data_IF_856224583442
#
_entry.id   IF_856224583442
#
_cell.length_a   1.000
_cell.length_b   1.000
_cell.length_c   1.000
_cell.angle_alpha   90.00
_cell.angle_beta   90.00
_cell.angle_gamma   90.00
#
_symmetry.space_group_name_H-M   'P 1'
#
loop_
_entity.id
_entity.type
_entity.pdbx_description
1 polymer ?
#
# COMPACT_ATOMS: atom_id res chain seq x y z
N UNK A 1 23.84 -2.94 11.41
CA UNK A 1 23.21 -2.78 10.13
C UNK A 1 23.71 -2.29 9.24
N UNK A 2 23.83 -2.62 8.07
CA UNK A 2 23.96 -1.41 7.18
C UNK A 2 22.79 -0.76 6.62
N UNK A 3 22.91 0.79 6.29
CA UNK A 3 21.43 1.15 6.30
C UNK A 3 21.91 1.08 4.65
N UNK A 4 20.62 0.18 4.10
CA UNK A 4 20.69 0.18 2.16
C UNK A 4 19.66 1.33 1.54
N UNK A 5 21.05 2.04 0.82
CA UNK A 5 20.53 2.96 0.82
C UNK A 5 19.97 2.88 -0.65
N UNK A 6 19.05 1.43 -1.56
CA UNK A 6 18.31 1.32 -2.23
C UNK A 6 17.22 1.51 -0.95
N UNK A 7 16.72 0.69 0.35
CA UNK A 7 15.60 0.80 0.61
C UNK A 7 15.51 2.42 0.96
N UNK A 8 16.23 3.54 1.03
CA UNK A 8 16.35 4.93 1.28
C UNK A 8 15.40 5.38 -0.08
N UNK A 9 15.64 5.36 -1.08
CA UNK A 9 15.49 5.59 -2.17
C UNK A 9 13.97 5.51 -2.30
N UNK A 10 13.62 4.14 -2.00
CA UNK A 10 12.53 3.29 -2.48
C UNK A 10 11.56 3.80 -0.93
N UNK A 11 12.11 4.53 0.09
CA UNK A 11 11.15 4.95 0.98
C UNK A 11 11.26 6.72 0.93
N UNK A 12 12.29 7.01 -0.15
CA UNK A 12 11.62 8.59 -0.25
C UNK A 12 9.96 8.80 -0.76
N UNK A 13 9.78 9.78 -0.23
CA UNK A 13 8.62 10.51 -0.91
C UNK A 13 8.47 11.09 -2.11
N UNK A 14 9.42 11.27 -2.33
CA UNK A 14 9.50 11.91 -4.29
C UNK A 14 9.57 10.16 -5.19
N UNK A 15 9.83 9.31 -4.59
CA UNK A 15 9.45 8.29 -5.32
C UNK A 15 8.41 7.91 -5.96
N UNK A 16 8.37 7.84 -7.39
CA UNK A 16 6.86 8.08 -7.95
C UNK A 16 6.02 6.82 -7.65
N UNK A 17 5.77 6.18 -6.91
CA UNK A 17 4.91 5.18 -5.99
C UNK A 17 3.56 5.26 -6.40
N UNK A 18 2.56 6.36 -6.31
CA UNK A 18 1.68 6.83 -6.69
C UNK A 18 0.40 6.95 -5.37
N UNK A 19 1.17 6.13 -4.19
CA UNK A 19 0.51 6.36 -3.16
C UNK A 19 -0.02 7.48 -2.97
N UNK A 20 0.66 8.93 -3.16
CA UNK A 20 -0.06 10.23 -2.52
C UNK A 20 -1.46 10.51 -3.35
N UNK A 21 -2.07 10.01 -4.48
CA UNK A 21 -3.69 9.71 -5.32
C UNK A 21 -4.25 9.61 -4.22
N UNK A 22 -4.20 8.72 -3.13
CA UNK A 22 -5.29 8.15 -2.54
C UNK A 22 -5.28 8.02 -1.00
N UNK A 23 -6.24 8.12 -0.07
CA UNK A 23 -6.28 8.61 0.52
C UNK A 23 -6.46 7.32 1.70
N UNK A 24 -7.24 6.13 1.34
CA UNK A 24 -7.42 4.91 1.96
C UNK A 24 -8.40 4.83 2.37
N UNK A 25 -9.71 5.64 2.36
CA UNK A 25 -10.93 6.02 2.96
C UNK A 25 -11.41 7.15 3.85
N UNK A 26 -9.71 7.85 4.34
CA UNK A 26 -9.30 8.58 4.76
C UNK A 26 -10.29 10.25 4.94
N UNK A 27 -10.41 10.24 4.08
CA UNK A 27 -11.00 11.84 3.09
C UNK A 27 -12.26 11.75 3.44
N UNK A 28 -13.16 10.02 3.01
CA UNK A 28 -14.46 10.22 3.09
C UNK A 28 -14.99 9.71 4.55
N UNK A 29 -13.98 9.18 5.55
CA UNK A 29 -14.01 9.21 7.12
C UNK A 29 -14.48 10.51 7.61
N UNK A 30 -13.50 11.46 7.43
CA UNK A 30 -13.23 12.78 7.85
C UNK A 30 -14.61 13.83 7.57
N UNK A 31 -14.94 13.59 6.21
CA UNK A 31 -16.07 14.28 5.71
C UNK A 31 -17.97 13.80 6.13
N UNK A 32 -17.92 12.35 6.45
CA UNK A 32 -18.45 11.79 7.59
C UNK A 32 -18.84 12.48 8.75
N UNK A 33 -17.48 12.42 9.26
CA UNK A 33 -17.77 13.06 10.77
C UNK A 33 -16.80 12.23 11.57
N UNK A 34 -16.22 10.99 11.45
CA UNK A 34 -15.69 9.76 11.77
C UNK A 34 -14.48 9.94 12.97
N UNK A 35 -13.55 11.09 11.85
CA UNK A 35 -12.58 11.86 12.56
C UNK A 35 -12.45 12.88 12.93
N UNK A 36 -13.11 12.86 14.20
CA UNK A 36 -13.32 14.05 15.21
C UNK A 36 -12.25 14.89 16.37
N UNK A 37 -10.92 14.31 15.73
CA UNK A 37 -9.44 14.68 16.53
C UNK A 37 -8.51 13.32 16.39
N UNK A 38 -7.63 13.39 17.13
CA UNK A 38 -6.37 13.08 16.95
C UNK A 38 -5.99 11.86 17.66
N UNK A 39 -7.09 11.07 18.72
CA UNK A 39 -7.14 9.53 18.76
C UNK A 39 -8.52 9.16 17.98
N UNK A 40 -8.99 9.85 17.11
CA UNK A 40 -10.08 9.16 16.41
C UNK A 40 -9.06 8.41 14.90
N UNK A 41 -8.37 9.66 14.74
CA UNK A 41 -6.83 9.45 13.23
C UNK A 41 -6.70 8.57 14.04
N UNK A 42 -5.74 8.10 14.95
CA UNK A 42 -4.69 7.18 15.25
C UNK A 42 -5.51 5.60 15.36
N UNK A 43 -7.01 5.75 15.57
CA UNK A 43 -7.85 4.18 15.63
C UNK A 43 -7.73 4.13 14.38
N UNK A 44 -8.19 5.15 13.12
CA UNK A 44 -8.03 5.34 11.95
C UNK A 44 -7.21 4.76 11.51
N UNK A 45 -5.83 5.21 11.50
CA UNK A 45 -4.98 4.62 10.81
C UNK A 45 -4.15 2.65 11.55
N UNK A 46 -4.77 3.00 12.64
CA UNK A 46 -4.03 1.56 13.60
C UNK A 46 -4.86 -0.02 12.26
N UNK A 47 -6.87 0.83 12.30
CA UNK A 47 -7.41 -0.04 11.46
C UNK A 47 -6.87 -0.54 10.02
N UNK A 48 -6.36 1.01 9.43
CA UNK A 48 -6.12 0.69 8.09
C UNK A 48 -4.54 -0.15 8.10
N UNK A 49 -3.91 0.17 9.07
CA UNK A 49 -2.66 -1.06 9.27
C UNK A 49 -2.72 -2.49 9.60
N UNK A 50 -3.79 -2.83 10.45
CA UNK A 50 -4.21 -3.90 10.95
C UNK A 50 -4.74 -5.04 9.22
N UNK A 51 -5.98 -3.84 8.27
CA UNK A 51 -6.06 -4.53 6.88
C UNK A 51 -5.06 -4.86 6.30
N UNK A 52 -4.53 -3.60 6.40
CA UNK A 52 -2.64 -3.90 5.36
C UNK A 52 -2.22 -5.31 5.32
N UNK A 53 -2.04 -5.46 7.09
CA UNK A 53 -1.18 -6.01 7.35
C UNK A 53 -1.65 -7.96 7.43
N UNK A 54 -3.30 -8.06 7.66
CA UNK A 54 -4.35 -9.32 7.04
C UNK A 54 -4.69 -8.93 5.22
N UNK A 55 -4.55 -8.08 4.47
CA UNK A 55 -5.26 -8.59 2.94
C UNK A 55 -4.32 -8.26 1.88
N UNK A 56 -3.55 -7.20 2.31
CA UNK A 56 -1.98 -6.82 1.50
C UNK A 56 -0.60 -7.21 1.59
N UNK A 57 -0.09 -7.05 2.75
CA UNK A 57 0.84 -7.98 2.61
C UNK A 57 1.12 -9.50 2.75
N UNK A 58 -0.06 -10.22 2.96
CA UNK A 58 0.42 -11.32 2.55
C UNK A 58 0.74 -12.03 0.82
N UNK A 59 -0.15 -11.20 0.56
CA UNK A 59 -0.04 -10.89 -1.23
C UNK A 59 1.84 -10.65 -1.64
N UNK A 60 2.00 -9.39 -0.98
CA UNK A 60 3.92 -9.30 -1.14
C UNK A 60 4.58 -10.06 -0.53
N UNK A 61 4.84 -10.65 0.54
CA UNK A 61 4.56 -11.87 0.99
C UNK A 61 4.98 -13.56 0.30
N UNK A 62 3.81 -13.53 -0.56
CA UNK A 62 3.52 -15.02 -1.40
C UNK A 62 3.98 -14.32 -3.08
N UNK A 63 4.23 -12.93 -3.29
CA UNK A 63 4.89 -12.89 -4.45
C UNK A 63 6.50 -12.08 -4.21
N UNK A 64 6.68 -12.21 -2.90
CA UNK A 64 8.65 -11.97 -2.84
C UNK A 64 8.50 -13.48 -2.92
N UNK A 65 8.13 -14.51 -2.22
CA UNK A 65 8.39 -15.98 -2.53
C UNK A 65 9.22 -16.42 -3.66
N UNK A 66 7.62 -16.29 -4.67
CA UNK A 66 7.58 -16.91 -5.94
C UNK A 66 7.29 -15.67 -7.17
N UNK A 67 8.31 -14.89 -7.61
CA UNK A 67 8.16 -13.97 -8.36
C UNK A 67 7.46 -14.62 -9.45
N UNK A 68 7.62 -15.58 -10.04
CA UNK A 68 7.15 -16.26 -11.21
C UNK A 68 5.41 -16.46 -11.22
N UNK A 69 5.01 -16.89 -9.66
CA UNK A 69 3.67 -16.57 -9.91
C UNK A 69 2.77 -15.36 -9.49
N UNK A 70 3.10 -14.30 -9.73
CA UNK A 70 3.08 -13.41 -9.96
C UNK A 70 1.37 -13.18 -10.38
N UNK A 71 1.59 -13.34 -12.14
CA UNK A 71 0.11 -13.48 -12.81
C UNK A 71 -1.01 -14.04 -12.03
N UNK A 72 -0.88 -15.27 -11.29
CA UNK A 72 -1.96 -15.73 -10.57
C UNK A 72 -2.57 -15.00 -9.12
N UNK A 73 -1.02 -14.47 -8.34
CA UNK A 73 -1.36 -13.65 -7.17
C UNK A 73 -1.74 -12.13 -7.46
N UNK A 74 -1.65 -11.71 -8.35
CA UNK A 74 -2.39 -10.56 -9.22
C UNK A 74 -3.90 -10.63 -9.44
N UNK A 75 -4.31 -11.59 -10.58
CA UNK A 75 -5.64 -11.99 -10.66
C UNK A 75 -6.59 -12.53 -9.06
N UNK A 76 -5.32 -12.85 -7.78
CA UNK A 76 -6.21 -13.39 -6.73
C UNK A 76 -6.38 -12.30 -5.93
N UNK A 77 -5.72 -11.27 -6.13
CA UNK A 77 -5.71 -9.92 -5.56
C UNK A 77 -7.28 -8.91 -5.85
N UNK A 78 -7.30 -9.17 -7.31
CA UNK A 78 -8.12 -8.60 -8.42
C UNK A 78 -9.73 -9.33 -7.51
N UNK A 79 -9.68 -10.05 -7.38
CA UNK A 79 -10.92 -10.99 -6.78
C UNK A 79 -11.14 -10.84 -5.45
N UNK A 80 -10.08 -10.67 -4.62
CA UNK A 80 -10.04 -9.88 -3.01
C UNK A 80 -10.45 -8.92 -3.04
N UNK A 81 -10.25 -7.86 -4.33
CA UNK A 81 -10.37 -5.84 -3.60
C UNK A 81 -11.60 -6.10 -4.87
N UNK A 82 -12.80 -6.02 -3.77
CA UNK A 82 -14.04 -6.23 -4.17
C UNK A 82 -14.69 -5.01 -4.32
N UNK A 83 -13.77 -4.22 -3.40
CA UNK A 83 -14.36 -2.76 -3.51
C UNK A 83 -13.71 -1.66 -4.82
N UNK A 84 -14.49 -1.28 -5.67
CA UNK A 84 -13.65 -0.54 -7.07
C UNK A 84 -13.48 0.55 -6.30
N UNK A 85 -13.10 1.08 -5.41
CA UNK A 85 -12.23 2.48 -5.35
C UNK A 85 -11.37 1.94 -5.00
N UNK A 86 -11.33 0.62 -4.34
CA UNK A 86 -9.40 0.45 -3.91
C UNK A 86 -9.01 -0.51 -4.92
N UNK A 87 -9.93 -1.28 -5.63
CA UNK A 87 -9.00 -1.99 -6.61
C UNK A 87 -8.53 -0.96 -7.41
N UNK A 88 -9.26 -0.37 -8.13
CA UNK A 88 -8.63 0.97 -9.14
C UNK A 88 -7.96 1.62 -8.36
N UNK A 89 -7.66 2.21 -7.08
CA UNK A 89 -6.81 2.48 -6.57
C UNK A 89 -5.06 1.43 -6.45
N UNK A 90 -5.38 -0.24 -6.50
CA UNK A 90 -4.75 -0.50 -6.06
C UNK A 90 -3.62 -0.54 -7.64
N UNK A 91 -4.76 -0.81 -8.49
CA UNK A 91 -3.98 -1.10 -9.78
C UNK A 91 -3.07 0.35 -10.08
N UNK A 92 -3.58 1.57 -10.11
CA UNK A 92 -3.12 2.66 -10.22
C UNK A 92 -1.55 2.97 -9.60
N UNK A 93 -1.53 2.85 -8.20
CA UNK A 93 -0.31 2.50 -7.37
C UNK A 93 0.56 1.54 -8.04
N UNK A 94 0.11 0.05 -8.23
CA UNK A 94 1.11 -1.09 -9.00
C UNK A 94 1.68 -0.91 -10.09
N UNK A 95 0.74 -0.12 -11.37
CA UNK A 95 1.57 0.35 -12.47
C UNK A 95 2.22 1.59 -12.24
N UNK A 96 1.93 2.57 -11.43
CA UNK A 96 3.04 3.34 -11.24
C UNK A 96 4.42 3.23 -10.48
N UNK A 97 4.28 2.31 -9.67
CA UNK A 97 5.18 1.24 -8.98
C UNK A 97 6.01 0.39 -9.86
N UNK A 98 5.40 -0.50 -11.13
CA UNK A 98 5.95 -1.02 -11.66
C UNK A 98 6.74 0.01 -12.72
N UNK A 99 6.30 1.06 -13.29
CA UNK A 99 6.76 2.18 -13.94
C UNK A 99 8.15 2.68 -14.02
N UNK A 100 8.11 3.24 -12.64
CA UNK A 100 9.28 3.85 -11.66
C UNK A 100 10.47 2.98 -11.40
N UNK A 101 9.88 1.69 -10.93
CA UNK A 101 11.24 1.08 -10.84
C UNK A 101 11.69 0.15 -11.86
N UNK A 102 10.83 -0.13 -13.11
CA UNK A 102 11.69 -0.72 -14.44
C UNK A 102 12.85 0.28 -15.38
N UNK A 103 11.80 1.79 -14.86
CA UNK A 103 12.88 3.01 -15.09
C UNK A 103 14.25 3.31 -14.45
N UNK A 104 13.87 3.30 -12.85
CA UNK A 104 15.09 4.03 -12.22
C UNK A 104 16.58 2.59 -12.19
N UNK A 105 15.75 1.30 -11.88
CA UNK A 105 16.88 0.60 -11.74
C UNK A 105 17.76 -0.14 -12.81
N UNK A 106 17.36 0.10 -14.19
CA UNK A 106 17.81 -0.90 -14.97
C UNK A 106 17.72 -2.55 -14.83
N UNK A 107 17.11 -2.93 -14.14
CA UNK A 107 16.96 -4.44 -14.01
C UNK A 107 16.11 -4.84 -15.70
N UNK A 108 16.65 -5.79 -16.33
CA UNK A 108 15.70 -6.35 -17.38
C UNK A 108 14.56 -7.28 -17.30
N UNK A 109 14.69 -7.99 -16.27
CA UNK A 109 13.13 -8.44 -15.59
C UNK A 109 11.82 -7.60 -15.18
N UNK A 110 12.48 -6.49 -14.97
CA UNK A 110 11.35 -5.62 -14.61
C UNK A 110 11.04 -4.56 -16.06
N UNK A 111 11.58 -4.59 -16.65
CA UNK A 111 11.36 -3.83 -18.17
C UNK A 111 10.04 -5.05 -18.70
N UNK A 112 10.80 -6.55 -18.55
CA UNK A 112 10.34 -7.53 -19.21
C UNK A 112 8.49 -7.31 -18.56
N UNK A 113 8.28 -7.16 -17.57
CA UNK A 113 7.18 -7.63 -16.61
C UNK A 113 6.47 -6.21 -17.54
N UNK A 114 6.82 -4.93 -17.31
CA UNK A 114 6.40 -3.66 -17.93
C UNK A 114 5.89 -4.06 -19.12
N UNK A 115 6.54 -4.45 -20.18
CA UNK A 115 6.15 -4.45 -21.55
C UNK A 115 5.00 -5.49 -21.25
N UNK A 116 5.13 -6.80 -20.99
CA UNK A 116 3.76 -7.96 -20.50
C UNK A 116 2.72 -6.84 -20.20
N UNK A 117 2.89 -5.99 -18.89
CA UNK A 117 1.47 -4.95 -18.66
C UNK A 117 1.30 -4.40 -19.33
N UNK A 118 1.75 -3.94 -20.88
CA UNK A 118 0.84 -3.36 -22.12
C UNK A 118 0.27 -4.30 -22.87
N UNK A 119 0.82 -5.36 -23.20
CA UNK A 119 0.35 -6.27 -23.87
C UNK A 119 -0.92 -7.97 -23.58
N UNK A 120 -0.82 -7.87 -22.33
CA UNK A 120 -1.44 -8.95 -21.74
C UNK A 120 -2.96 -7.95 -20.88
N UNK A 121 -3.73 -8.22 -21.48
CA UNK A 121 -5.24 -7.74 -20.99
C UNK A 121 -5.58 -8.30 -19.34
N UNK A 122 -5.08 -9.69 -19.43
CA UNK A 122 -5.46 -10.50 -18.14
C UNK A 122 -4.18 -9.43 -16.92
N UNK A 123 -3.59 -8.86 -17.13
CA UNK A 123 -2.51 -7.94 -16.54
C UNK A 123 -3.34 -6.80 -15.56
N UNK A 124 -3.68 -7.37 -14.24
CA UNK A 124 -4.63 -6.51 -13.61
C UNK A 124 -3.58 -4.96 -13.08
N UNK A 125 -2.24 -5.74 -12.53
CA UNK A 125 -1.78 -4.97 -11.66
C UNK A 125 -1.59 -4.06 -10.72
N UNK A 126 -2.23 -5.15 -9.14
CA UNK A 126 -2.17 -4.95 -8.71
C UNK A 126 -0.57 -4.25 -7.68
N UNK A 127 -1.28 -3.33 -6.86
CA UNK A 127 0.03 -2.87 -5.94
C UNK A 127 1.03 -3.66 -5.35
N UNK A 128 0.35 -4.54 -4.24
CA UNK A 128 0.92 -5.92 -3.24
C UNK A 128 1.56 -7.12 -3.94
N UNK A 129 1.00 -7.67 -4.92
CA UNK A 129 1.61 -8.36 -5.53
C UNK A 129 3.04 -8.03 -6.45
N UNK A 130 2.72 -6.61 -7.11
CA UNK A 130 4.10 -6.34 -8.34
C UNK A 130 4.79 -5.50 -6.69
N UNK A 131 4.75 -5.32 -5.68
CA UNK A 131 5.58 -5.02 -5.06
C UNK A 131 6.17 -5.72 -4.14
N UNK A 132 6.02 -6.93 -3.54
CA UNK A 132 6.64 -7.81 -3.28
C UNK A 132 7.55 -8.88 -4.61
N UNK A 133 7.39 -9.14 -5.73
CA UNK A 133 7.74 -9.24 -6.86
C UNK A 133 8.78 -8.63 -7.49
N UNK A 134 8.55 -7.11 -7.37
CA UNK A 134 10.04 -5.93 -7.73
C UNK A 134 10.84 -5.80 -6.29
N UNK A 135 10.16 -6.06 -5.21
CA UNK A 135 11.32 -6.08 -4.12
C UNK A 135 12.14 -7.19 -3.94
N UNK A 136 11.50 -8.84 -4.37
CA UNK A 136 12.32 -9.77 -4.21
C UNK A 136 13.63 -9.45 -6.10
N UNK A 137 12.81 -9.15 -7.11
CA UNK A 137 14.13 -8.84 -8.09
C UNK A 137 15.16 -7.67 -7.82
N UNK A 138 14.94 -6.79 -6.52
CA UNK A 138 15.57 -5.62 -6.38
C UNK A 138 16.69 -6.08 -5.11
N UNK A 139 16.48 -7.93 -5.13
CA UNK A 139 17.36 -8.30 -3.63
C UNK A 139 17.42 -8.20 -2.43
N UNK A 140 15.87 -7.42 -2.50
CA UNK A 140 15.70 -7.12 -0.86
C UNK A 140 14.85 -8.41 0.26
N UNK A 141 15.27 -8.29 1.13
CA UNK A 141 15.20 -9.60 2.24
C UNK A 141 13.76 -9.42 2.31
N UNK A 142 12.78 -10.80 2.61
CA UNK A 142 11.62 -10.31 2.89
C UNK A 142 10.92 -9.84 3.91
N UNK A 143 11.67 -9.43 4.83
CA UNK A 143 11.73 -9.07 5.89
C UNK A 143 11.56 -7.44 6.05
N UNK A 144 12.62 -7.06 5.14
CA UNK A 144 12.98 -5.35 4.39
C UNK A 144 11.82 -5.23 3.69
N UNK A 145 11.26 -5.92 2.54
CA UNK A 145 9.86 -5.69 1.63
C UNK A 145 8.31 -5.49 2.66
N UNK A 146 8.69 -6.30 3.25
CA UNK A 146 7.31 -6.22 4.70
C UNK A 146 7.25 -4.98 5.18
N UNK A 147 8.62 -4.79 6.10
CA UNK A 147 8.50 -3.56 6.99
C UNK A 147 8.64 -2.08 5.41
N UNK A 148 9.39 -1.94 4.54
CA UNK A 148 9.04 -1.26 3.83
C UNK A 148 7.52 -0.76 3.05
N UNK A 149 6.99 -1.99 2.73
CA UNK A 149 5.57 -1.99 2.50
C UNK A 149 4.61 -1.40 3.27
N UNK A 150 4.56 -2.27 4.87
CA UNK A 150 4.25 -1.48 6.16
C UNK A 150 4.28 0.38 5.98
N UNK A 151 5.29 0.43 6.21
CA UNK A 151 6.08 1.82 6.38
C UNK A 151 5.42 2.83 5.53
N UNK A 152 5.50 2.71 3.97
CA UNK A 152 4.95 3.25 2.80
C UNK A 152 3.42 3.76 3.07
N UNK A 153 3.01 2.61 3.27
CA UNK A 153 1.53 2.80 3.70
C UNK A 153 0.70 3.29 4.78
N UNK A 154 1.38 3.46 5.86
CA UNK A 154 1.51 4.29 7.01
C UNK A 154 1.75 6.06 6.56
N UNK A 155 2.77 5.94 5.82
CA UNK A 155 3.37 7.45 5.40
C UNK A 155 2.17 7.78 4.34
N UNK A 156 1.98 6.64 3.42
CA UNK A 156 0.50 7.41 2.52
C UNK A 156 -0.54 7.97 3.87
N UNK A 157 -1.30 7.43 4.62
CA UNK A 157 -2.30 7.78 5.06
C UNK A 157 -2.00 8.83 5.97
N UNK A 158 -0.56 8.90 6.57
CA UNK A 158 -0.29 10.21 7.40
C UNK A 158 -0.31 11.54 6.67
N UNK A 159 0.66 11.34 5.58
CA UNK A 159 0.35 11.93 4.31
C UNK A 159 -1.31 12.91 4.34
N UNK A 160 -1.58 11.53 3.93
CA UNK A 160 -2.91 12.62 3.63
C UNK A 160 -3.74 12.96 4.36
N UNK A 161 -3.56 12.66 5.92
CA UNK A 161 -4.17 13.09 6.98
C UNK A 161 -3.55 14.89 7.11
N UNK A 162 -2.20 15.00 6.82
CA UNK A 162 -2.10 16.30 6.48
C UNK A 162 -2.76 17.40 5.49
N UNK A 163 -2.82 16.73 4.60
CA UNK A 163 -3.16 17.46 3.03
C UNK A 163 -4.76 17.90 3.52
N UNK A 164 -5.70 16.99 4.13
CA UNK A 164 -7.05 17.16 4.76
C UNK A 164 -6.67 18.24 5.66
N UNK A 165 -5.72 18.71 6.60
CA UNK A 165 -5.18 19.71 7.22
C UNK A 165 -6.27 19.09 8.81
N UNK A 166 -6.30 17.70 9.03
CA UNK A 166 -6.59 17.20 10.17
C UNK A 166 -5.48 16.67 11.49
N UNK A 167 -4.49 17.17 10.89
CA UNK A 167 -2.80 17.13 11.46
C UNK A 167 -2.06 18.14 10.72
N UNK A 168 -0.86 18.64 11.56
CA UNK A 168 0.36 19.79 11.01
C UNK A 168 1.68 18.51 11.08
N UNK A 169 2.23 19.38 10.04
CA UNK A 169 3.61 18.20 9.61
C UNK A 169 4.50 17.91 10.78
N UNK A 170 4.41 18.67 11.62
CA UNK A 170 5.26 18.01 12.78
C UNK A 170 4.62 17.03 13.68
N UNK A 171 3.51 17.25 14.16
CA UNK A 171 2.56 16.47 14.95
C UNK A 171 2.10 15.43 13.49
N UNK A 172 2.31 15.00 12.42
CA UNK A 172 3.03 13.89 11.27
C UNK A 172 4.13 13.34 11.73
N UNK A 173 5.21 13.97 11.48
CA UNK A 173 5.99 13.08 11.86
C UNK A 173 6.13 12.50 12.95
N UNK A 174 5.56 13.44 14.09
CA UNK A 174 5.79 12.64 15.73
C UNK A 174 4.88 11.24 16.01
N UNK A 175 3.37 11.44 15.05
CA UNK A 175 2.46 10.50 15.10
C UNK A 175 2.91 8.79 14.24
N UNK A 176 4.06 9.23 13.17
CA UNK A 176 4.54 8.26 12.45
C UNK A 176 5.44 7.54 13.38
N UNK A 177 6.23 8.15 13.76
CA UNK A 177 7.26 7.74 15.18
C UNK A 177 6.76 6.97 15.83
N UNK A 178 5.53 7.35 16.77
CA UNK A 178 4.83 6.73 17.69
C UNK A 178 4.22 5.15 17.31
N UNK A 179 3.64 5.33 16.22
CA UNK A 179 3.28 4.09 14.89
C UNK A 179 3.76 2.96 14.99
N UNK A 180 5.04 3.35 15.16
CA UNK A 180 6.32 2.60 14.65
C UNK A 180 6.29 1.06 15.72
N UNK A 181 6.12 1.28 17.07
CA UNK A 181 5.88 -0.29 17.73
C UNK A 181 4.04 -1.21 16.54
N UNK A 182 3.88 -0.06 16.21
CA UNK A 182 2.53 -0.34 15.91
C UNK A 182 2.36 -1.72 14.63
N UNK A 183 3.09 -0.79 13.76
CA UNK A 183 4.15 -1.65 12.35
C UNK A 183 4.35 -2.54 12.45
N UNK A 184 5.39 -2.86 13.60
CA UNK A 184 5.97 -4.02 13.93
C UNK A 184 5.26 -4.72 14.31
N UNK A 185 4.14 -4.85 15.20
CA UNK A 185 2.95 -5.51 15.88
C UNK A 185 2.19 -5.91 14.79
N UNK A 186 1.68 -5.56 14.15
CA UNK A 186 0.94 -5.89 12.50
C UNK A 186 1.96 -6.72 11.88
N UNK A 187 3.38 -6.34 11.83
CA UNK A 187 4.27 -7.21 10.84
C UNK A 187 4.61 -8.85 11.48
N UNK A 188 4.39 -9.05 12.50
CA UNK A 188 5.05 -10.24 13.62
C UNK A 188 3.77 -11.05 13.84
N UNK A 189 2.15 -10.23 13.67
CA UNK A 189 0.76 -11.09 13.65
C UNK A 189 1.26 -11.51 12.27
N UNK A 190 1.22 -11.00 10.87
CA UNK A 190 1.11 -11.58 10.02
C UNK A 190 2.21 -11.89 8.84
N UNK A 191 3.49 -12.02 9.55
CA UNK A 191 4.79 -12.06 8.67
C UNK A 191 5.04 -13.44 7.65
N UNK A 192 3.81 -14.21 8.30
CA UNK A 192 4.07 -15.88 7.78
C UNK A 192 2.45 -16.06 6.66
N UNK A 193 2.21 -15.14 6.69
CA UNK A 193 0.77 -15.37 5.99
C UNK A 193 1.04 -15.57 4.52
N UNK A 194 0.49 -16.30 4.00
CA UNK A 194 0.84 -16.38 2.30
C UNK A 194 -0.74 -15.60 1.81
N UNK A 195 -0.63 -16.04 0.36
CA UNK A 195 -2.22 -15.65 -0.55
C UNK A 195 -3.01 -16.52 0.20
N UNK A 196 -3.57 -17.29 0.41
CA UNK A 196 -4.42 -18.18 1.19
C UNK A 196 -4.93 -17.83 2.70
N UNK A 197 -4.26 -16.91 2.82
CA UNK A 197 -4.74 -16.33 4.71
C UNK A 197 -5.34 -14.82 3.94
N UNK A 198 -5.77 -14.20 3.42
CA UNK A 198 -6.15 -13.29 2.73
C UNK A 198 -7.49 -12.78 3.72
N UNK A 199 -7.74 -11.57 4.41
CA UNK A 199 -9.06 -11.61 5.24
C UNK A 199 -9.48 -9.82 5.07
N UNK A 200 -10.36 -9.93 5.45
CA UNK A 200 -10.44 -8.61 5.91
C UNK A 200 -11.17 -8.04 6.93
N UNK A 201 -9.82 -7.58 8.01
CA UNK A 201 -10.15 -6.90 9.34
C UNK A 201 -11.00 -5.83 9.21
N UNK A 202 -10.86 -5.18 8.28
CA UNK A 202 -11.32 -3.58 8.98
C UNK A 202 -12.62 -3.12 8.00
N UNK A 203 -13.81 -3.93 8.04
CA UNK A 203 -15.03 -3.53 6.96
C UNK A 203 -15.06 -2.04 7.08
N UNK A 204 -15.56 -1.13 8.19
CA UNK A 204 -15.37 0.40 8.15
C UNK A 204 -14.67 1.10 7.11
N UNK A 205 -13.31 0.38 7.18
CA UNK A 205 -12.46 0.92 6.16
C UNK A 205 -12.94 0.99 4.41
N UNK A 206 -13.27 -0.09 4.58
CA UNK A 206 -13.96 -0.12 3.09
C UNK A 206 -14.88 0.14 2.43
N UNK A 207 -15.80 0.30 3.87
CA UNK A 207 -16.90 1.08 3.80
C UNK A 207 -16.35 2.86 3.25
N UNK A 208 -15.11 3.53 3.96
CA UNK A 208 -15.43 4.69 3.68
C UNK A 208 -14.85 4.73 2.45
N UNK A 209 -13.31 3.72 1.61
CA UNK A 209 -13.10 3.33 0.59
C UNK A 209 -13.87 3.49 -0.50
N UNK A 210 -15.10 2.75 -0.68
CA UNK A 210 -16.66 3.25 -1.38
C UNK A 210 -17.16 3.83 -1.35
N UNK A 211 -17.34 5.12 -0.37
CA UNK A 211 -17.69 5.58 -0.38
C UNK A 211 -17.44 7.09 -1.08
N UNK A 212 -15.94 7.16 -1.20
CA UNK A 212 -14.77 7.87 -2.03
C UNK A 212 -15.91 8.64 -3.01
N UNK A 213 -16.30 7.66 -3.92
CA UNK A 213 -16.91 8.23 -4.93
C UNK A 213 -18.05 8.77 -5.32
N UNK A 214 -18.62 8.99 -3.82
CA UNK A 214 -20.04 9.77 -3.80
C UNK A 214 -19.61 10.81 -2.82
N UNK A 215 -18.52 11.36 -2.63
CA UNK A 215 -18.59 12.67 -2.02
C UNK A 215 -18.25 14.14 -2.78
N UNK A 216 -19.13 15.13 -2.47
CA UNK A 216 -19.52 16.12 -3.41
C UNK A 216 -17.69 16.89 -4.04
N UNK A 217 -16.98 17.05 -2.64
CA UNK A 217 -16.17 17.52 -3.22
C UNK A 217 -14.51 16.57 -2.95
N UNK A 218 -13.62 16.39 -3.70
CA UNK A 218 -12.40 15.64 -3.69
C UNK A 218 -11.20 16.25 -3.84
N UNK A 219 -10.28 15.61 -2.95
CA UNK A 219 -8.59 16.09 -2.90
C UNK A 219 -8.30 15.15 -3.62
N UNK A 220 -8.65 13.93 -3.07
CA UNK A 220 -7.63 12.73 -3.82
C UNK A 220 -8.54 11.83 -4.44
N UNK A 221 -7.91 11.13 -5.58
CA UNK A 221 -7.93 10.29 -6.80
C UNK A 221 -8.51 8.33 -5.89
N UNK A 222 -8.40 8.08 -5.14
CA UNK A 222 -9.48 7.52 -4.44
C UNK A 222 -10.63 7.01 -5.02
#
# INVERSE_FOLDING_TARGET
MALSLLLLQLADSAFPTGGFAHSGGLEAAAQLGEITGPSSLERFLLHNLEQAGAGALPMVTAAHAAPERFPALDRRQDAFLTNHVANRASRAQGRAWLAAASHSFGIASLRELRARSREDESFCGHFAPLFGAIAARLGLARGEAQRLFLFLHLRGLVSSAVRLSLLGPLEAQALQYQLTGAVLAVLARHEMRGAEDLATTAPLVDLFQGHQDRLYSRLFSS
#
